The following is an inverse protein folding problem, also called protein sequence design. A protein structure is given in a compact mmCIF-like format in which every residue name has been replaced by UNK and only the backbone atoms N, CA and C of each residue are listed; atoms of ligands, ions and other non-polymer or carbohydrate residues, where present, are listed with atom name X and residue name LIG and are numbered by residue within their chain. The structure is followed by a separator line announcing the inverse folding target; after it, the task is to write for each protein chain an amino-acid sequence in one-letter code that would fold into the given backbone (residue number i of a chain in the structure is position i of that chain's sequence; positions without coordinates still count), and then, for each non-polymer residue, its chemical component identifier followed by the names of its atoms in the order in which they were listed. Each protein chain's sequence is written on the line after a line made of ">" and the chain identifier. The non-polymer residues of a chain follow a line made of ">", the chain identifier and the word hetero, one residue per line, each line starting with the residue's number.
data_IF_905052352672
#
_entry.id   IF_905052352672
#
_cell.length_a   1.000
_cell.length_b   1.000
_cell.length_c   1.000
_cell.angle_alpha   90.00
_cell.angle_beta   90.00
_cell.angle_gamma   90.00
#
_symmetry.space_group_name_H-M   'P 1'
#
loop_
_entity.id
_entity.type
_entity.pdbx_description
1 polymer ?
#
# COMPACT_ATOMS: atom_id res chain seq x y z
N UNK A 1 16.09 -11.84 -10.84
CA UNK A 1 15.98 -11.48 -9.34
C UNK A 1 14.72 -13.47 -8.71
N UNK A 2 14.88 -13.10 -7.84
CA UNK A 2 14.11 -13.99 -6.86
C UNK A 2 12.32 -13.45 -7.15
N UNK A 3 11.43 -14.56 -7.27
CA UNK A 3 10.16 -13.91 -7.17
C UNK A 3 9.73 -13.17 -5.84
N UNK A 4 10.38 -13.29 -4.81
CA UNK A 4 10.49 -12.91 -3.54
C UNK A 4 10.94 -11.45 -3.23
N UNK A 5 11.83 -11.23 -3.72
CA UNK A 5 12.41 -10.13 -4.26
C UNK A 5 11.78 -9.16 -5.06
N UNK A 6 11.24 -9.43 -6.56
CA UNK A 6 10.57 -9.15 -7.25
C UNK A 6 8.91 -8.49 -6.26
N UNK A 7 8.23 -9.42 -5.63
CA UNK A 7 6.95 -9.19 -5.11
C UNK A 7 7.10 -8.48 -3.84
N UNK A 8 8.53 -7.92 -3.37
CA UNK A 8 8.90 -7.12 -2.42
C UNK A 8 9.05 -5.60 -2.81
N UNK A 9 9.77 -5.79 -4.10
CA UNK A 9 10.14 -4.46 -5.20
C UNK A 9 8.39 -3.74 -6.11
N UNK A 10 7.25 -4.48 -5.77
CA UNK A 10 5.97 -4.28 -5.94
C UNK A 10 5.86 -3.17 -5.49
N UNK A 11 6.13 -3.16 -4.23
CA UNK A 11 5.74 -2.03 -2.96
C UNK A 11 6.62 -0.95 -3.10
N UNK A 12 7.58 -0.71 -3.59
CA UNK A 12 8.70 0.22 -3.48
C UNK A 12 8.60 1.44 -3.77
N UNK A 13 7.88 1.80 -4.99
CA UNK A 13 7.29 2.82 -5.49
C UNK A 13 5.69 2.60 -5.51
N UNK A 14 5.17 1.71 -4.54
CA UNK A 14 3.87 1.40 -4.46
C UNK A 14 3.23 1.33 -6.01
N UNK A 15 2.16 2.06 -6.51
CA UNK A 15 1.37 2.33 -7.73
C UNK A 15 2.60 1.93 -8.53
N UNK A 16 3.84 2.64 -8.77
CA UNK A 16 4.67 2.50 -10.22
C UNK A 16 5.24 1.46 -10.30
N UNK A 17 6.25 0.99 -9.02
CA UNK A 17 6.46 -0.63 -9.41
C UNK A 17 5.68 -1.81 -9.77
N UNK A 18 4.39 -1.29 -8.89
CA UNK A 18 3.14 -2.27 -8.77
C UNK A 18 2.83 -2.26 -10.79
N UNK A 19 3.12 -1.44 -11.39
CA UNK A 19 2.71 -1.62 -12.52
C UNK A 19 3.58 -1.92 -13.32
N UNK A 20 4.98 -1.39 -13.27
CA UNK A 20 6.14 -1.98 -13.84
C UNK A 20 6.37 -3.83 -13.67
N UNK A 21 6.01 -4.02 -12.64
CA UNK A 21 6.14 -5.35 -12.70
C UNK A 21 4.71 -6.22 -13.05
N UNK A 22 3.75 -5.93 -13.26
CA UNK A 22 2.56 -6.35 -14.49
C UNK A 22 3.01 -6.02 -15.85
N UNK A 23 3.82 -5.67 -15.96
CA UNK A 23 4.27 -5.30 -17.48
C UNK A 23 5.57 -6.17 -18.42
N UNK A 24 6.39 -5.89 -17.52
CA UNK A 24 7.94 -6.74 -17.86
C UNK A 24 8.01 -8.05 -17.57
N UNK A 25 8.31 -9.10 -18.59
CA UNK A 25 8.81 -10.07 -18.50
C UNK A 25 10.10 -10.56 -17.82
N UNK A 26 10.00 -11.88 -16.93
CA UNK A 26 8.93 -13.01 -17.04
C UNK A 26 8.00 -12.69 -15.52
N UNK A 27 8.33 -11.10 -14.96
CA UNK A 27 7.44 -11.12 -13.83
C UNK A 27 6.03 -11.14 -13.77
N UNK A 28 5.53 -10.54 -15.14
CA UNK A 28 4.06 -10.57 -15.37
C UNK A 28 3.39 -11.95 -16.12
N UNK A 29 4.29 -13.04 -15.72
CA UNK A 29 3.41 -13.99 -15.89
C UNK A 29 3.52 -15.05 -14.79
N UNK A 30 4.43 -14.54 -13.78
CA UNK A 30 4.30 -14.97 -12.22
C UNK A 30 3.13 -15.16 -11.15
N UNK A 31 2.42 -15.80 -10.99
CA UNK A 31 1.26 -15.45 -10.28
C UNK A 31 1.77 -14.88 -8.42
N UNK A 32 2.64 -15.42 -7.98
CA UNK A 32 3.45 -14.67 -6.84
C UNK A 32 3.73 -13.47 -7.19
N UNK A 33 4.43 -12.42 -8.43
CA UNK A 33 5.02 -11.42 -8.63
C UNK A 33 3.98 -10.26 -8.76
N UNK A 34 2.88 -10.98 -9.36
CA UNK A 34 1.66 -10.20 -9.69
C UNK A 34 0.77 -10.21 -9.01
N UNK A 35 0.56 -11.17 -7.98
CA UNK A 35 -0.05 -11.33 -6.40
C UNK A 35 0.05 -9.66 -6.11
N UNK A 36 1.55 -9.50 -5.92
CA UNK A 36 2.37 -8.42 -4.62
C UNK A 36 1.92 -7.30 -5.89
N UNK A 37 1.92 -7.17 -7.17
CA UNK A 37 1.96 -6.12 -7.74
C UNK A 37 0.55 -5.44 -7.61
N UNK A 38 -0.47 -6.02 -7.89
CA UNK A 38 -2.48 -5.67 -7.69
C UNK A 38 -2.53 -5.04 -6.34
N UNK A 39 -1.81 -6.13 -5.51
CA UNK A 39 -1.79 -5.75 -3.95
C UNK A 39 -1.02 -4.15 -3.63
N UNK A 40 -0.48 -4.06 -4.36
CA UNK A 40 1.04 -2.78 -4.24
C UNK A 40 -0.48 -1.96 -4.71
N UNK A 41 -0.61 -1.89 -6.21
CA UNK A 41 -1.74 -0.93 -6.87
C UNK A 41 -2.60 -0.62 -5.82
N UNK A 42 -3.70 -1.76 -5.43
CA UNK A 42 -4.46 -1.44 -4.10
C UNK A 42 -4.37 -0.69 -3.07
N UNK A 43 -3.50 -1.03 -2.94
CA UNK A 43 -2.44 -0.64 -1.39
C UNK A 43 -2.42 0.92 -1.85
N UNK A 44 -1.79 1.17 -2.46
CA UNK A 44 -1.40 2.62 -2.91
C UNK A 44 -2.80 3.41 -3.21
N UNK A 45 -3.75 2.86 -3.95
CA UNK A 45 -4.99 3.59 -3.90
C UNK A 45 -6.02 3.68 -2.53
N UNK A 46 -5.86 2.87 -1.93
CA UNK A 46 -6.50 2.84 -0.68
C UNK A 46 -5.54 4.39 0.31
N UNK A 47 -4.43 4.20 0.19
CA UNK A 47 -3.12 5.16 0.73
C UNK A 47 -3.94 6.49 0.37
N UNK A 48 -3.76 6.68 -1.32
CA UNK A 48 -4.01 8.09 -1.22
C UNK A 48 -5.60 8.45 -1.24
N UNK A 49 -6.90 7.56 -1.04
CA UNK A 49 -8.37 7.77 -0.71
C UNK A 49 -8.13 8.56 0.92
N UNK A 50 -7.59 7.63 1.66
CA UNK A 50 -6.92 7.61 3.24
C UNK A 50 -6.28 9.12 2.98
N UNK A 51 -5.37 9.33 2.66
CA UNK A 51 -4.62 10.69 2.48
C UNK A 51 -5.64 12.19 2.44
N UNK A 52 -6.88 12.31 1.04
CA UNK A 52 -7.41 13.26 0.98
C UNK A 52 -8.32 12.92 1.81
N UNK A 53 -8.87 12.23 2.69
CA UNK A 53 -9.83 12.04 4.26
C UNK A 53 -8.60 12.81 5.00
N UNK A 54 -8.18 12.48 5.64
CA UNK A 54 -7.48 13.41 6.79
C UNK A 54 -6.86 14.35 6.31
N UNK A 55 -6.80 14.89 4.95
CA UNK A 55 -6.64 16.52 4.71
C UNK A 55 -7.95 17.09 4.85
N UNK A 56 -9.14 16.83 4.59
CA UNK A 56 -10.61 17.04 4.85
C UNK A 56 -11.03 17.31 6.26
N UNK A 57 -10.52 15.62 7.06
CA UNK A 57 -10.46 16.37 8.36
C UNK A 57 -9.64 17.41 9.11
N UNK A 58 -8.42 17.27 8.87
CA UNK A 58 -7.22 17.93 9.16
C UNK A 58 -7.42 19.83 9.26
N UNK A 59 -8.60 19.90 7.86
CA UNK A 59 -8.56 21.57 7.41
C UNK A 59 -10.31 21.92 8.10
N UNK A 60 -11.30 20.88 8.53
CA UNK A 60 -12.07 21.06 9.41
C UNK A 60 -11.69 21.51 10.93
N UNK A 61 -10.74 20.72 11.57
CA UNK A 61 -10.14 20.88 12.63
C UNK A 61 -9.46 22.26 12.75
N UNK A 62 -8.53 22.56 11.49
CA UNK A 62 -8.10 23.62 11.57
C UNK A 62 -9.39 25.10 12.14
N UNK A 63 -9.96 24.97 12.09
CA UNK A 63 -11.07 25.87 12.52
C UNK A 63 -11.08 25.77 13.85
N UNK A 64 -10.65 25.33 15.03
CA UNK A 64 -10.40 24.88 16.53
C UNK A 64 -9.28 25.55 17.04
N UNK A 65 -9.24 26.86 17.26
CA UNK A 65 -7.36 27.08 17.71
C UNK A 65 -7.33 26.39 18.72
N UNK A 66 -5.56 26.05 18.80
CA UNK A 66 -4.75 24.77 19.60
C UNK A 66 -5.16 23.54 19.46
N UNK A 67 -6.30 22.93 20.39
CA UNK A 67 -6.92 21.61 20.10
C UNK A 67 -7.28 21.14 18.63
N UNK A 68 -7.69 21.70 17.96
CA UNK A 68 -7.70 21.24 16.39
C UNK A 68 -6.63 21.29 15.99
N UNK A 69 -5.58 21.78 15.90
CA UNK A 69 -3.98 21.77 15.54
C UNK A 69 -3.45 20.60 15.98
N UNK A 70 -3.35 20.30 17.62
CA UNK A 70 -2.99 19.12 18.45
C UNK A 70 -3.62 18.10 17.41
N UNK A 71 -5.25 17.84 17.43
CA UNK A 71 -5.68 17.04 16.61
C UNK A 71 -5.72 16.58 15.58
N UNK A 72 -4.98 17.10 15.11
CA UNK A 72 -4.98 17.16 13.23
C UNK A 72 -3.21 16.62 13.39
N UNK A 73 -2.55 17.39 14.11
CA UNK A 73 -1.07 16.09 13.77
C UNK A 73 -1.25 15.16 14.87
N UNK A 74 -1.70 14.55 15.98
CA UNK A 74 -1.62 13.27 16.29
C UNK A 74 -2.21 12.41 15.21
N UNK A 75 -3.62 12.59 15.26
CA UNK A 75 -4.06 12.33 13.52
C UNK A 75 -3.33 11.52 12.24
N UNK A 76 -2.53 13.17 11.87
CA UNK A 76 -1.80 12.86 10.46
C UNK A 76 -0.71 11.92 11.09
N UNK A 77 0.03 11.95 12.17
CA UNK A 77 1.34 10.78 12.65
C UNK A 77 0.32 9.75 12.82
N UNK A 78 -0.48 9.42 13.76
CA UNK A 78 -0.83 8.17 13.87
C UNK A 78 -1.21 7.14 12.41
N UNK A 79 -1.83 8.18 11.39
CA UNK A 79 -1.77 7.65 10.17
C UNK A 79 -0.94 7.07 9.09
N UNK A 80 0.08 8.43 9.18
CA UNK A 80 1.03 8.01 8.56
C UNK A 80 2.36 6.95 8.91
N UNK A 81 2.45 6.72 10.41
CA UNK A 81 2.97 5.66 11.25
C UNK A 81 2.56 4.51 10.88
N UNK A 82 1.29 4.56 11.20
CA UNK A 82 0.45 3.18 10.51
C UNK A 82 0.88 2.48 9.62
N UNK A 83 0.49 3.43 8.73
CA UNK A 83 0.59 3.05 7.01
C UNK A 83 2.17 2.74 6.66
N UNK A 84 3.22 3.74 7.37
CA UNK A 84 4.42 3.01 7.19
C UNK A 84 4.57 1.21 7.67
N UNK A 85 4.04 0.98 8.79
CA UNK A 85 4.30 -0.14 9.25
C UNK A 85 3.51 -1.09 8.56
N UNK A 86 2.48 -1.21 8.14
CA UNK A 86 1.96 -1.64 7.22
C UNK A 86 2.69 -2.05 5.99
N UNK A 87 2.92 -0.94 5.44
CA UNK A 87 3.79 -0.89 3.56
C UNK A 87 5.07 -1.62 4.40
N UNK A 88 5.91 -1.57 4.94
CA UNK A 88 7.18 -1.83 5.63
C UNK A 88 6.90 -3.43 5.67
N UNK A 89 5.87 -4.12 6.95
CA UNK A 89 5.47 -5.50 6.80
C UNK A 89 4.82 -6.44 5.47
N UNK A 90 3.86 -5.73 4.60
CA UNK A 90 4.10 -6.13 3.18
C UNK A 90 5.42 -6.98 2.48
N UNK A 91 6.48 -5.43 2.13
CA UNK A 91 7.40 -5.38 1.36
C UNK A 91 8.65 -6.59 2.51
N UNK A 92 8.46 -6.46 3.80
CA UNK A 92 9.10 -7.90 4.24
C UNK A 92 8.52 -9.11 4.16
N UNK A 93 7.46 -9.68 4.50
CA UNK A 93 6.32 -10.87 4.08
C UNK A 93 6.56 -10.88 3.39
N UNK A 94 6.56 -10.13 1.55
CA UNK A 94 6.61 -10.74 0.49
C UNK A 94 8.30 -11.27 -0.05
N UNK A 95 9.14 -10.11 0.72
CA UNK A 95 10.71 -10.62 0.36
C UNK A 95 11.07 -12.10 0.92
N UNK A 96 10.09 -12.39 2.30
CA UNK A 96 10.44 -13.69 3.19
C UNK A 96 9.49 -14.94 2.17
N UNK A 97 8.67 -14.37 0.53
CA UNK A 97 8.24 -15.86 0.30
C UNK A 97 6.80 -15.27 1.06
N UNK A 98 6.29 -14.99 2.07
CA UNK A 98 5.00 -14.64 2.59
C UNK A 98 4.07 -13.72 1.88
N UNK A 99 2.82 -14.13 1.48
CA UNK A 99 1.55 -13.62 1.25
C UNK A 99 0.77 -13.02 1.93
N UNK A 100 0.79 -11.75 2.57
CA UNK A 100 0.04 -10.98 3.86
C UNK A 100 -1.05 -10.76 3.35
N UNK A 101 -2.36 -11.56 2.56
CA UNK A 101 -3.25 -11.15 2.05
C UNK A 101 -4.35 -10.09 3.25
N UNK A 102 -4.79 -8.85 2.78
CA UNK A 102 -5.45 -7.87 3.44
C UNK A 102 -6.70 -7.68 3.62
N UNK A 103 -7.65 -7.78 4.39
CA UNK A 103 -8.47 -8.33 4.29
C UNK A 103 -10.03 -7.80 3.43
N UNK A 104 -9.69 -6.67 2.27
CA UNK A 104 -10.39 -5.52 1.05
C UNK A 104 -9.46 -5.64 0.37
N UNK A 105 -8.55 -5.21 -0.10
CA UNK A 105 -7.53 -5.29 -1.08
C UNK A 105 -6.86 -6.26 -1.64
N UNK A 106 -6.36 -7.65 -0.54
CA UNK A 106 -6.40 -8.62 -1.07
C UNK A 106 -6.62 -9.40 -1.73
N UNK A 107 -8.36 -10.02 -1.15
CA UNK A 107 -8.68 -11.06 -2.17
C UNK A 107 -9.19 -10.06 -3.66
N UNK A 108 -8.65 -9.10 -3.91
CA UNK A 108 -8.92 -7.81 -5.13
C UNK A 108 -8.01 -8.77 -5.69
N UNK A 109 -6.74 -8.20 -5.44
CA UNK A 109 -5.51 -8.89 -5.61
C UNK A 109 -5.29 -10.06 -6.27
N UNK A 110 -5.83 -10.86 -5.68
CA UNK A 110 -5.17 -12.31 -5.95
C UNK A 110 -6.32 -12.62 -6.93
N UNK A 111 -7.92 -12.30 -6.85
CA UNK A 111 -8.38 -12.28 -8.09
C UNK A 111 -7.50 -11.57 -9.58
N UNK A 112 -7.16 -10.80 -9.80
CA UNK A 112 -6.14 -10.13 -10.51
C UNK A 112 -5.15 -10.51 -10.90
N UNK A 113 -4.88 -11.36 -9.88
CA UNK A 113 -3.10 -12.34 -10.04
C UNK A 113 -3.20 -13.87 -10.79
N UNK A 114 -4.73 -14.32 -11.05
CA UNK A 114 -5.65 -15.73 -11.62
C UNK A 114 -5.93 -15.17 -12.98
N UNK A 115 -6.19 -13.30 -13.28
CA UNK A 115 -6.45 -13.61 -14.88
C UNK A 115 -5.72 -13.79 -15.95
#
# INVERSE_FOLDING_TARGET
>A
MSENAAGALCYLAGLITGIVFLVIAPYNQSRIVRFHAFQSIFFSIAWIALWIVEMIISAVLASIPVLGWIAGVLLAMAIALGGLIVWLLLMWKAYNGDRLVLPVIGPMAERQAQS
#
